data_IF_835109980657
#
_entry.id   IF_835109980657
#
_cell.length_a   1.000
_cell.length_b   1.000
_cell.length_c   1.000
_cell.angle_alpha   90.00
_cell.angle_beta   90.00
_cell.angle_gamma   90.00
#
_symmetry.space_group_name_H-M   'P 1'
#
loop_
_entity.id
_entity.type
_entity.pdbx_description
1 polymer ?
#
# COMPACT_ATOMS: atom_id res chain seq x y z
N UNK A 1 6.62 -12.40 -16.65
CA UNK A 1 7.69 -11.51 -14.92
C UNK A 1 7.80 -12.65 -14.25
N UNK A 2 9.28 -12.24 -13.47
CA UNK A 2 9.37 -12.82 -12.30
C UNK A 2 9.28 -12.04 -11.02
N UNK A 3 8.72 -12.42 -10.00
CA UNK A 3 8.87 -11.54 -8.79
C UNK A 3 9.42 -10.28 -8.16
N UNK A 4 10.70 -10.84 -8.47
CA UNK A 4 11.74 -9.54 -8.50
C UNK A 4 11.53 -8.57 -9.08
N UNK A 5 11.40 -8.57 -10.19
CA UNK A 5 11.49 -8.31 -11.81
C UNK A 5 10.23 -7.07 -11.21
N UNK A 6 9.30 -7.67 -10.85
CA UNK A 6 7.85 -6.95 -10.71
C UNK A 6 8.08 -5.86 -9.23
N UNK A 7 8.63 -6.68 -7.97
CA UNK A 7 9.23 -5.62 -7.25
C UNK A 7 9.83 -4.50 -7.60
N UNK A 8 10.96 -4.76 -8.57
CA UNK A 8 11.37 -3.59 -8.82
C UNK A 8 11.20 -2.59 -10.16
N UNK A 9 9.84 -3.36 -10.46
CA UNK A 9 8.88 -2.30 -11.38
C UNK A 9 7.97 -1.02 -10.81
N UNK A 10 7.59 -2.07 -9.31
CA UNK A 10 6.74 -0.92 -8.08
C UNK A 10 7.76 -0.16 -7.15
N UNK A 11 9.37 -0.65 -7.29
CA UNK A 11 9.89 0.24 -7.04
C UNK A 11 9.89 1.50 -7.71
N UNK A 12 10.07 1.21 -8.95
CA UNK A 12 10.21 2.56 -9.84
C UNK A 12 9.26 3.11 -9.72
N UNK A 13 7.94 2.96 -10.10
CA UNK A 13 6.51 3.93 -9.83
C UNK A 13 6.13 3.92 -8.23
N UNK A 14 6.69 3.45 -7.40
CA UNK A 14 6.33 3.92 -5.94
C UNK A 14 5.93 5.21 -5.52
N UNK A 15 7.29 6.18 -5.86
CA UNK A 15 6.69 7.67 -5.81
C UNK A 15 4.78 7.99 -6.22
N UNK A 16 4.89 7.25 -7.41
CA UNK A 16 3.37 7.83 -7.57
C UNK A 16 2.01 7.04 -7.20
N UNK A 17 2.82 6.31 -6.02
CA UNK A 17 1.82 5.42 -4.80
C UNK A 17 1.36 6.80 -3.87
N UNK A 18 2.17 8.26 -3.73
CA UNK A 18 1.58 8.70 -2.29
C UNK A 18 1.33 9.76 -2.80
N UNK A 19 0.35 11.04 -2.44
CA UNK A 19 0.01 12.40 -2.07
C UNK A 19 1.04 12.91 -1.52
N UNK A 20 1.73 12.28 -0.79
CA UNK A 20 2.68 12.98 0.16
C UNK A 20 3.75 13.50 -0.29
N UNK A 21 3.70 15.02 -0.39
CA UNK A 21 4.63 15.71 -0.89
C UNK A 21 5.91 15.49 -0.11
N UNK A 22 6.05 14.96 1.02
CA UNK A 22 7.82 14.55 1.76
C UNK A 22 8.02 13.49 1.34
N UNK A 23 7.34 12.69 0.90
CA UNK A 23 7.41 10.82 0.07
C UNK A 23 7.88 11.57 -1.16
N UNK A 24 7.46 12.34 -1.83
CA UNK A 24 7.91 12.70 -3.61
C UNK A 24 9.10 12.70 -3.44
N UNK A 25 9.92 13.55 -2.47
CA UNK A 25 11.28 13.66 -2.33
C UNK A 25 12.36 12.49 -1.74
N UNK A 26 12.02 11.36 -2.18
CA UNK A 26 12.50 10.05 -1.46
C UNK A 26 14.17 10.49 -1.20
N UNK A 27 14.33 10.20 0.25
CA UNK A 27 15.01 10.50 0.78
C UNK A 27 15.78 9.02 0.69
N UNK A 28 15.50 7.55 1.02
CA UNK A 28 15.88 6.29 0.94
C UNK A 28 14.62 5.50 0.37
N UNK A 29 15.05 4.60 -0.71
CA UNK A 29 14.44 3.93 -0.94
C UNK A 29 15.08 1.69 -1.04
N UNK A 30 14.38 1.23 -0.99
CA UNK A 30 14.46 -0.05 -0.56
C UNK A 30 13.67 -1.40 -1.80
N UNK A 31 14.14 -1.89 -1.94
CA UNK A 31 13.52 -3.27 -3.03
C UNK A 31 14.01 -4.25 -2.41
N UNK A 32 12.98 -5.47 -2.51
CA UNK A 32 13.55 -7.10 -2.26
C UNK A 32 13.71 -7.63 -1.09
N UNK A 33 13.49 -9.12 -0.74
CA UNK A 33 13.99 -9.69 0.32
C UNK A 33 14.82 -9.20 1.12
N UNK A 34 16.21 -8.52 1.33
CA UNK A 34 16.45 -7.48 2.41
C UNK A 34 16.20 -6.76 3.11
N UNK A 35 15.11 -6.01 2.55
CA UNK A 35 13.98 -4.81 3.11
C UNK A 35 13.49 -5.21 4.32
N UNK A 36 14.24 -5.22 5.29
CA UNK A 36 13.76 -5.79 6.62
C UNK A 36 13.51 -4.53 7.86
N UNK A 37 12.01 -4.62 7.98
CA UNK A 37 11.82 -3.25 9.07
C UNK A 37 11.30 -4.24 10.54
N UNK A 38 11.84 -3.54 12.03
CA UNK A 38 11.64 -4.13 12.74
C UNK A 38 10.25 -3.50 13.27
N UNK A 39 9.15 -4.52 13.52
CA UNK A 39 8.17 -4.59 14.55
C UNK A 39 8.32 -4.10 16.19
N UNK A 40 7.23 -3.51 16.19
CA UNK A 40 7.22 -3.40 18.25
C UNK A 40 7.40 -4.89 19.11
N UNK A 41 7.10 -6.09 18.26
CA UNK A 41 7.29 -6.77 18.74
C UNK A 41 8.58 -7.65 18.70
N UNK A 42 9.56 -6.69 18.30
CA UNK A 42 11.26 -7.54 18.04
C UNK A 42 11.19 -8.37 16.57
N UNK A 43 10.24 -8.42 16.18
CA UNK A 43 10.00 -9.20 14.73
C UNK A 43 10.63 -8.75 13.40
N UNK A 44 11.59 -9.01 12.62
CA UNK A 44 11.56 -8.06 11.53
C UNK A 44 10.79 -8.67 10.69
N UNK A 45 10.18 -7.76 10.15
CA UNK A 45 9.28 -8.27 8.68
C UNK A 45 9.87 -7.68 7.53
N UNK A 46 9.61 -8.75 6.52
CA UNK A 46 10.52 -8.23 5.27
C UNK A 46 9.61 -7.43 4.88
N UNK A 47 9.34 -6.02 3.59
CA UNK A 47 8.72 -5.55 2.94
C UNK A 47 9.09 -5.59 1.20
N UNK A 48 8.73 -5.99 0.46
CA UNK A 48 8.80 -5.86 -0.72
C UNK A 48 9.44 -4.48 -1.44
N UNK A 49 9.01 -3.38 -1.48
CA UNK A 49 9.37 -2.05 -1.42
C UNK A 49 9.48 -1.02 -0.59
N UNK A 50 9.81 -0.30 -0.08
CA UNK A 50 10.00 1.11 0.91
C UNK A 50 10.24 2.37 0.28
N UNK A 51 10.05 3.18 0.37
CA UNK A 51 10.40 4.45 0.38
C UNK A 51 9.62 5.26 1.98
N UNK A 52 11.17 5.68 2.43
CA UNK A 52 10.69 6.65 3.16
C UNK A 52 11.64 7.92 3.40
N UNK A 53 11.34 8.52 4.44
CA UNK A 53 12.09 10.26 4.50
C UNK A 53 12.45 9.82 6.42
N UNK A 54 12.05 11.16 6.90
CA UNK A 54 12.74 11.44 8.21
C UNK A 54 11.13 11.38 8.79
N UNK A 55 9.97 11.67 8.11
CA UNK A 55 9.12 11.93 9.24
C UNK A 55 7.37 11.08 8.50
N UNK A 56 7.68 9.92 7.26
CA UNK A 56 6.70 9.13 6.84
C UNK A 56 7.68 7.99 6.05
N UNK A 57 6.82 7.14 6.37
CA UNK A 57 7.33 5.90 5.14
C UNK A 57 5.84 5.37 4.41
N UNK A 58 6.34 4.40 3.21
CA UNK A 58 5.19 4.32 2.49
C UNK A 58 5.77 2.71 2.82
N UNK A 59 4.97 1.67 3.10
CA UNK A 59 5.83 0.54 3.07
C UNK A 59 5.09 -0.51 1.72
N UNK A 60 5.09 -1.03 1.16
CA UNK A 60 4.96 -1.60 0.08
C UNK A 60 5.02 -3.49 -0.07
N UNK A 61 4.05 -3.97 0.09
CA UNK A 61 3.43 -5.48 -0.50
C UNK A 61 3.26 -5.96 -2.24
N UNK A 62 3.94 -6.23 -2.60
CA UNK A 62 4.30 -7.18 -3.90
C UNK A 62 3.53 -8.42 -4.02
N UNK A 63 2.51 -8.40 -5.04
CA UNK A 63 1.30 -9.81 -5.08
C UNK A 63 1.55 -10.24 -6.74
N UNK A 64 2.63 -10.26 -7.22
CA UNK A 64 2.52 -11.43 -8.53
C UNK A 64 2.21 -12.46 -8.72
N UNK A 65 1.09 -12.87 -8.69
CA UNK A 65 0.34 -13.92 -8.91
C UNK A 65 -0.62 -14.43 -10.10
N UNK A 66 -1.03 -15.52 -10.09
CA UNK A 66 -2.16 -15.96 -10.86
C UNK A 66 -3.75 -15.41 -10.71
N UNK A 67 -3.86 -15.84 -9.52
CA UNK A 67 -5.20 -15.54 -8.76
C UNK A 67 -5.16 -14.25 -8.12
N UNK A 68 -6.35 -14.00 -8.08
CA UNK A 68 -6.52 -12.87 -7.14
C UNK A 68 -6.15 -12.63 -5.92
N UNK A 69 -6.12 -10.97 -5.00
CA UNK A 69 -5.70 -11.19 -3.74
C UNK A 69 -6.48 -11.50 -3.05
N UNK A 70 -6.80 -12.30 -1.92
CA UNK A 70 -7.39 -12.34 -0.83
C UNK A 70 -7.53 -11.69 0.34
N UNK A 71 -8.93 -11.53 1.20
CA UNK A 71 -8.68 -11.01 2.17
C UNK A 71 -7.33 -11.14 3.26
N UNK A 72 -6.96 -12.44 4.07
CA UNK A 72 -6.39 -13.03 4.32
C UNK A 72 -4.08 -12.11 4.09
N UNK A 73 -4.42 -12.51 2.34
CA UNK A 73 -2.82 -11.75 2.21
C UNK A 73 -2.95 -9.97 2.63
N UNK A 74 -3.98 -9.24 2.78
CA UNK A 74 -4.17 -8.09 3.10
C UNK A 74 -4.17 -7.93 4.69
N UNK A 75 -4.84 -8.75 5.11
CA UNK A 75 -4.92 -8.59 7.23
C UNK A 75 -3.25 -8.89 7.05
N UNK A 76 -2.61 -9.81 6.27
CA UNK A 76 -1.17 -9.99 7.07
C UNK A 76 -0.51 -9.10 6.79
N UNK A 77 -0.41 -8.16 5.41
CA UNK A 77 0.35 -7.24 5.21
C UNK A 77 -0.38 -5.90 6.22
N UNK A 78 -1.46 -5.61 6.88
CA UNK A 78 -1.78 -4.75 7.62
C UNK A 78 -1.48 -5.12 9.48
N UNK A 79 -1.46 -6.44 9.80
CA UNK A 79 -0.59 -6.87 11.08
C UNK A 79 0.70 -6.46 10.89
N UNK A 80 1.82 -6.51 9.97
CA UNK A 80 3.04 -6.44 9.80
C UNK A 80 3.13 -4.50 9.92
N UNK A 81 2.31 -3.60 9.47
CA UNK A 81 2.10 -2.51 9.22
C UNK A 81 2.08 -1.79 10.51
N UNK A 82 0.98 -2.20 11.50
CA UNK A 82 0.84 -2.20 12.42
C UNK A 82 1.75 -2.49 13.72
N UNK A 83 2.51 -3.52 13.49
CA UNK A 83 3.66 -3.84 14.29
C UNK A 83 4.84 -2.94 14.01
N UNK A 84 5.17 -2.81 12.65
CA UNK A 84 6.11 -1.48 12.49
C UNK A 84 5.75 -0.19 13.35
N UNK A 85 4.56 0.35 12.49
CA UNK A 85 4.40 1.34 13.26
C UNK A 85 4.17 1.94 14.73
N UNK A 86 3.79 0.75 15.32
CA UNK A 86 3.54 0.59 16.82
C UNK A 86 5.22 0.76 17.72
N UNK A 87 6.56 0.59 16.74
CA UNK A 87 7.49 0.32 17.35
C UNK A 87 7.88 1.58 17.39
N UNK A 88 9.00 2.04 18.82
CA UNK A 88 9.37 2.85 19.45
C UNK A 88 9.71 3.70 18.55
N UNK A 89 10.98 3.46 17.75
CA UNK A 89 11.84 3.75 16.98
C UNK A 89 10.98 4.30 15.49
N UNK A 90 9.56 4.63 15.21
CA UNK A 90 8.73 4.91 14.59
C UNK A 90 7.73 5.97 14.56
N UNK A 91 7.36 6.12 16.05
CA UNK A 91 6.46 6.83 16.75
C UNK A 91 6.71 8.46 16.48
N UNK A 92 7.83 8.91 15.71
CA UNK A 92 7.84 10.01 15.01
C UNK A 92 7.84 9.48 13.36
N UNK A 93 7.10 8.85 12.60
CA UNK A 93 7.09 8.44 11.06
C UNK A 93 5.75 8.29 10.84
N UNK A 94 5.21 8.47 10.02
CA UNK A 94 3.52 8.38 9.33
C UNK A 94 3.60 7.40 8.63
N UNK A 95 3.73 6.19 9.35
CA UNK A 95 3.82 4.03 8.24
C UNK A 95 2.60 4.45 7.79
N UNK A 96 2.72 4.02 6.26
CA UNK A 96 1.46 3.72 5.60
C UNK A 96 1.85 2.46 4.71
N UNK A 97 0.60 2.02 4.21
CA UNK A 97 0.88 0.48 3.60
C UNK A 97 -0.19 0.56 1.65
N UNK A 98 0.71 0.05 1.06
CA UNK A 98 0.20 -0.21 -0.15
C UNK A 98 0.22 -2.21 0.10
N UNK A 99 -0.35 -2.29 -1.09
CA UNK A 99 -0.83 -3.79 -1.04
C UNK A 99 -0.70 -3.60 -2.72
N UNK A 100 0.05 -4.05 -3.79
CA UNK A 100 -0.10 -4.01 -5.06
C UNK A 100 0.39 -5.46 -5.78
N UNK A 101 -0.84 -4.95 -6.51
CA UNK A 101 -0.90 -6.72 -7.36
C UNK A 101 -0.79 -6.71 -8.95
N UNK A 102 -0.90 -7.82 -9.95
CA UNK A 102 -0.96 -7.70 -11.23
C UNK A 102 -2.52 -8.38 -11.84
N UNK A 103 -3.14 -8.65 -10.74
CA UNK A 103 -4.12 -9.58 -10.95
C UNK A 103 -5.38 -8.46 -10.02
N UNK A 104 -6.81 -8.90 -9.77
CA UNK A 104 -7.90 -8.50 -9.33
C UNK A 104 -7.58 -9.01 -7.85
N UNK A 105 -8.47 -8.36 -6.78
CA UNK A 105 -8.89 -8.74 -5.58
C UNK A 105 -9.93 -9.08 -5.23
N UNK A 106 -10.52 -9.88 -4.10
CA UNK A 106 -11.83 -10.30 -3.90
C UNK A 106 -12.32 -9.07 -3.12
N UNK A 107 -13.80 -9.30 -2.88
CA UNK A 107 -15.00 -8.38 -2.70
C UNK A 107 -14.48 -8.07 -0.85
N UNK A 108 -14.07 -8.46 -0.54
CA UNK A 108 -13.69 -9.20 1.33
C UNK A 108 -12.19 -8.17 1.61
N UNK A 109 -11.36 -8.00 0.44
CA UNK A 109 -10.08 -6.78 0.58
C UNK A 109 -11.10 -5.85 0.18
N UNK A 110 -11.89 -5.27 -0.77
CA UNK A 110 -12.67 -4.22 -0.51
C UNK A 110 -13.06 -3.26 0.51
N UNK A 111 -14.13 -4.44 1.39
CA UNK A 111 -14.04 -4.33 2.67
C UNK A 111 -13.15 -3.59 3.49
N UNK A 112 -12.12 -4.55 3.85
CA UNK A 112 -11.46 -4.03 4.63
C UNK A 112 -10.49 -2.96 4.15
N UNK A 113 -9.92 -2.34 3.08
CA UNK A 113 -8.93 -1.26 2.33
C UNK A 113 -10.24 -0.14 2.89
N UNK A 114 -11.56 -0.48 2.63
CA UNK A 114 -12.59 1.16 2.87
C UNK A 114 -12.30 1.09 4.59
N UNK A 115 -12.28 -0.03 5.31
CA UNK A 115 -12.81 0.17 7.00
C UNK A 115 -10.77 0.93 7.23
N UNK A 116 -9.75 0.22 6.56
CA UNK A 116 -8.76 0.43 7.31
C UNK A 116 -8.05 1.16 6.30
N UNK A 117 -8.87 2.38 5.52
CA UNK A 117 -7.90 3.20 4.67
C UNK A 117 -7.52 4.30 5.09
N UNK A 118 -7.16 4.46 6.21
CA UNK A 118 -5.79 5.36 6.97
C UNK A 118 -4.64 5.05 6.80
N UNK A 119 -4.22 3.23 7.18
CA UNK A 119 -3.33 3.10 7.25
C UNK A 119 -3.15 1.71 5.61
N UNK A 120 -3.87 1.43 4.89
CA UNK A 120 -3.35 0.73 3.95
C UNK A 120 -4.50 0.50 2.63
N UNK A 121 -3.73 0.95 1.56
CA UNK A 121 -4.06 0.91 0.13
C UNK A 121 -4.12 0.07 -0.96
N UNK A 122 -4.91 -0.42 -1.56
CA UNK A 122 -4.82 -1.67 -2.44
C UNK A 122 -4.52 -1.17 -4.20
N UNK A 123 -3.77 -1.67 -5.06
CA UNK A 123 -3.32 -1.26 -6.09
C UNK A 123 -3.32 -2.68 -7.20
N UNK A 124 -3.67 -2.03 -8.00
CA UNK A 124 -3.45 -2.99 -9.85
C UNK A 124 -2.68 -2.47 -10.18
N UNK A 125 -1.53 -2.94 -10.72
CA UNK A 125 -0.32 -2.54 -11.59
C UNK A 125 0.16 -3.50 -12.49
N UNK A 126 -0.01 -3.32 -13.76
CA UNK A 126 0.01 -3.98 -14.73
C UNK A 126 1.14 -4.12 -15.18
N UNK A 127 1.99 -5.00 -16.31
CA UNK A 127 3.27 -5.43 -16.71
C UNK A 127 3.92 -4.01 -17.35
N UNK A 128 3.40 -3.19 -17.93
CA UNK A 128 3.41 -1.82 -18.58
C UNK A 128 3.74 -0.99 -17.54
N UNK A 129 3.62 -0.96 -15.92
CA UNK A 129 3.45 -0.08 -15.08
C UNK A 129 2.47 1.25 -15.15
N UNK A 130 1.18 0.92 -15.43
CA UNK A 130 0.36 1.61 -14.97
C UNK A 130 -0.89 0.87 -13.59
N UNK A 131 -1.46 1.55 -13.20
CA UNK A 131 -2.40 1.77 -12.26
C UNK A 131 -3.98 1.83 -13.28
N UNK A 132 -3.70 0.41 -13.10
CA UNK A 132 -5.23 0.30 -13.61
C UNK A 132 -6.54 0.00 -12.65
N UNK A 133 -5.88 -0.23 -11.23
CA UNK A 133 -7.28 0.07 -10.26
C UNK A 133 -6.89 0.34 -9.19
N UNK A 134 -7.34 1.18 -8.43
CA UNK A 134 -7.11 1.39 -6.89
C UNK A 134 -8.47 1.92 -6.47
N UNK A 135 -8.14 1.13 -4.49
CA UNK A 135 -9.20 1.50 -3.77
C UNK A 135 -8.33 2.23 -2.58
N UNK A 136 -8.63 3.18 -2.38
CA UNK A 136 -8.01 4.68 -1.79
C UNK A 136 -8.30 5.52 -1.24
N UNK A 137 -8.47 6.35 0.02
CA UNK A 137 -8.53 7.64 0.26
C UNK A 137 -7.87 8.51 0.32
N UNK A 138 -6.43 8.19 0.66
CA UNK A 138 -5.10 9.42 0.64
C UNK A 138 -3.67 9.71 0.15
N UNK A 139 -3.84 8.81 -1.11
CA UNK A 139 -2.62 8.64 -2.35
C UNK A 139 -3.15 8.77 -3.76
N UNK A 140 -2.28 9.26 -4.84
CA UNK A 140 -2.54 9.95 -6.05
C UNK A 140 -3.54 9.58 -6.57
N UNK A 141 -4.27 10.81 -7.15
CA UNK A 141 -5.36 10.45 -8.31
C UNK A 141 -4.30 10.71 -9.37
N UNK A 142 -4.85 9.79 -11.07
CA UNK A 142 -4.56 9.81 -12.10
C UNK A 142 -3.97 11.41 -12.57
N UNK A 143 -2.72 11.00 -12.72
CA UNK A 143 -2.02 12.59 -13.60
C UNK A 143 -3.34 12.47 -14.90
N UNK A 144 -3.61 13.41 -15.66
CA UNK A 144 -4.60 13.62 -16.49
C UNK A 144 -4.59 13.55 -17.97
N UNK A 145 -3.26 12.13 -18.39
CA UNK A 145 -3.19 12.15 -19.43
C UNK A 145 -3.15 10.32 -19.41
N UNK A 146 -4.41 9.46 -18.43
CA UNK A 146 -4.69 8.29 -19.37
C UNK A 146 -6.08 8.21 -18.89
N UNK A 147 -7.12 7.93 -19.41
CA UNK A 147 -8.25 7.93 -18.65
C UNK A 147 -8.91 6.62 -18.75
N UNK A 148 -8.73 5.96 -17.39
CA UNK A 148 -9.64 5.16 -16.82
C UNK A 148 -9.02 5.11 -15.15
N UNK A 149 -9.45 5.57 -14.21
CA UNK A 149 -9.05 5.19 -12.60
C UNK A 149 -10.07 5.53 -11.97
N UNK A 150 -11.24 4.58 -11.82
CA UNK A 150 -12.37 5.22 -10.82
C UNK A 150 -12.08 5.39 -9.34
N UNK A 151 -12.67 6.61 -8.87
CA UNK A 151 -12.77 7.08 -7.57
C UNK A 151 -14.06 6.96 -7.04
N UNK A 152 -14.06 5.76 -5.99
CA UNK A 152 -15.50 5.62 -4.93
C UNK A 152 -15.07 5.74 -3.93
N UNK A 153 -15.32 6.84 -3.12
CA UNK A 153 -16.04 7.01 -1.99
C UNK A 153 -17.18 6.94 -1.82
N UNK A 154 -17.52 5.79 -0.80
CA UNK A 154 -19.04 5.63 -0.09
C UNK A 154 -19.07 7.30 1.32
N UNK A 155 -19.87 8.17 0.70
CA UNK A 155 -20.32 8.95 2.15
C UNK A 155 -20.58 8.01 2.82
N UNK A 156 -20.10 7.93 4.16
CA UNK A 156 -20.63 6.97 5.16
C UNK A 156 -21.97 8.23 5.75
N UNK A 157 -23.06 8.01 5.51
CA UNK A 157 -24.12 8.37 5.83
C UNK A 157 -24.03 7.54 7.36
N UNK A 158 -23.97 8.21 8.70
CA UNK A 158 -24.08 7.87 9.72
C UNK A 158 -25.71 7.88 9.80
N UNK A 159 -26.38 6.40 10.05
CA UNK A 159 -27.68 6.59 10.76
C UNK A 159 -27.40 6.55 12.12
N UNK A 160 -28.12 7.77 12.64
CA UNK A 160 -28.07 7.49 14.44
C UNK A 160 -28.86 6.33 14.57
N UNK A 161 -28.32 5.48 15.50
CA UNK A 161 -29.45 4.79 16.57
C UNK A 161 -30.47 5.23 16.65
N UNK A 162 -31.22 4.57 15.96
CA UNK A 162 -33.16 4.71 16.55
C UNK A 162 -32.72 3.38 17.55
N UNK A 163 -33.00 3.91 19.03
CA UNK A 163 -33.37 2.73 20.06
C UNK A 163 -32.89 3.90 21.29
#
# INVERSE_FOLDING_TARGET
MKAEEYEQLVGNISQGLTNDAGLRNIVRKQVGRNNLWEGASGFRHQIDVSIDNDTDALLIECKLWTSGVRAIEFLTHLGRLIDIRDNPKNKHRNIRGALVTSQKWQSGVEVLVRYYSEICSVFVVNEESEIVKMIHTHFIRPSSTSSTAVIYSPSIKQSEPDV
#
